data_IF_419009463811
#
_entry.id   IF_419009463811
#
_cell.length_a   1.000
_cell.length_b   1.000
_cell.length_c   1.000
_cell.angle_alpha   90.00
_cell.angle_beta   90.00
_cell.angle_gamma   90.00
#
_symmetry.space_group_name_H-M   'P 1'
#
loop_
_entity.id
_entity.type
_entity.pdbx_description
1 polymer ?
#
# COMPACT_ATOMS: atom_id res chain seq x y z
N UNK A 1 0.20 -1.45 -0.44
CA UNK A 1 -1.40 -1.30 -1.32
C UNK A 1 -1.50 -2.22 -2.33
N UNK A 2 -2.83 -2.99 -2.51
CA UNK A 2 -3.64 -3.51 -3.65
C UNK A 2 -4.05 -3.01 -4.85
N UNK A 3 -3.95 -2.71 -5.74
CA UNK A 3 -4.62 -2.26 -6.95
C UNK A 3 -5.35 -3.10 -7.25
N UNK A 4 -6.02 -2.94 -8.31
CA UNK A 4 -7.50 -3.70 -9.29
C UNK A 4 -7.29 -2.71 -10.37
N UNK A 5 -6.75 -3.98 -11.40
CA UNK A 5 -6.85 -3.57 -12.98
C UNK A 5 -8.18 -3.93 -13.52
N UNK A 6 -8.73 -3.33 -14.20
CA UNK A 6 -9.81 -4.03 -14.95
C UNK A 6 -9.67 -4.12 -16.29
N UNK A 7 -10.37 -4.65 -17.18
CA UNK A 7 -10.64 -5.50 -18.30
C UNK A 7 -9.81 -4.16 -19.22
N UNK A 8 -8.61 -4.68 -19.49
CA UNK A 8 -7.97 -3.44 -21.31
C UNK A 8 -8.57 -4.69 -22.67
N UNK A 9 -10.09 -3.78 -22.62
CA UNK A 9 -10.66 -3.48 -23.72
C UNK A 9 -10.02 -2.76 -24.22
N UNK A 10 -9.03 -2.84 -25.58
CA UNK A 10 -8.59 -1.71 -26.39
C UNK A 10 -10.01 -0.52 -26.06
N UNK A 11 -9.94 0.62 -25.86
CA UNK A 11 -11.07 1.80 -25.98
C UNK A 11 -10.29 2.96 -25.17
N UNK A 12 -10.02 4.17 -26.37
CA UNK A 12 -9.32 5.16 -26.00
C UNK A 12 -9.38 6.04 -24.67
N UNK A 13 -9.56 5.45 -23.82
CA UNK A 13 -9.82 6.15 -22.24
C UNK A 13 -8.56 5.95 -21.04
N UNK A 14 -7.69 7.45 -20.56
CA UNK A 14 -7.12 6.65 -19.42
C UNK A 14 -7.27 5.22 -18.85
N UNK A 15 -6.17 4.70 -18.41
CA UNK A 15 -6.26 3.68 -17.44
C UNK A 15 -6.63 3.83 -16.32
N UNK A 16 -7.69 3.43 -15.74
CA UNK A 16 -8.48 3.57 -14.57
C UNK A 16 -7.84 2.80 -13.70
N UNK A 17 -7.07 3.59 -12.62
CA UNK A 17 -5.98 3.05 -11.76
C UNK A 17 -6.37 3.18 -10.15
N UNK A 18 -7.47 1.96 -9.99
CA UNK A 18 -7.96 2.43 -8.54
C UNK A 18 -6.88 1.85 -7.37
N UNK A 19 -6.50 2.75 -6.40
CA UNK A 19 -5.74 2.68 -5.36
C UNK A 19 -6.35 2.41 -3.97
N UNK A 20 -7.26 1.60 -4.08
CA UNK A 20 -7.19 0.80 -3.12
C UNK A 20 -6.61 0.72 -1.92
N UNK A 21 -6.26 1.39 -1.01
CA UNK A 21 -5.40 0.47 0.40
C UNK A 21 -5.91 -0.87 0.50
N UNK A 22 -4.67 -1.65 1.21
CA UNK A 22 -4.97 -2.95 1.37
C UNK A 22 -6.44 -3.42 2.17
N UNK A 23 -7.25 -3.05 1.62
CA UNK A 23 -8.80 -3.81 1.60
C UNK A 23 -8.98 -5.25 1.67
N UNK A 24 -8.23 -5.92 2.54
CA UNK A 24 -8.55 -7.49 3.05
C UNK A 24 -9.95 -7.43 3.17
N UNK A 25 -10.78 -8.64 3.32
CA UNK A 25 -11.92 -8.65 3.96
C UNK A 25 -11.59 -8.62 5.74
N UNK A 26 -10.50 -9.22 6.14
CA UNK A 26 -9.88 -9.09 7.44
C UNK A 26 -9.23 -7.64 7.77
N UNK A 27 -8.96 -7.16 6.95
CA UNK A 27 -8.23 -6.15 7.32
C UNK A 27 -9.05 -4.56 7.63
N UNK A 28 -10.66 -4.89 7.07
CA UNK A 28 -11.80 -4.05 6.98
C UNK A 28 -12.33 -3.84 8.59
N UNK A 29 -12.18 -5.00 9.23
CA UNK A 29 -12.88 -4.82 10.67
C UNK A 29 -11.54 -4.52 11.22
N UNK A 30 -12.50 -3.00 12.21
CA UNK A 30 -11.61 -1.96 12.79
C UNK A 30 -11.29 -0.27 11.98
N UNK A 31 -10.68 -0.95 10.32
CA UNK A 31 -10.29 0.19 9.87
C UNK A 31 -11.45 1.07 9.27
N UNK A 32 -12.87 0.35 8.94
CA UNK A 32 -14.09 1.23 8.45
C UNK A 32 -14.61 1.08 9.61
N UNK A 33 -15.28 2.41 10.43
CA UNK A 33 -16.63 2.72 11.02
C UNK A 33 -17.73 2.31 10.55
N UNK A 34 -18.37 1.63 10.58
CA UNK A 34 -19.52 0.99 10.15
C UNK A 34 -20.42 0.43 10.90
N UNK A 35 -21.75 0.24 11.08
CA UNK A 35 -22.59 -0.78 11.85
C UNK A 35 -21.82 -2.56 11.47
N UNK A 36 -22.21 -3.27 12.45
CA UNK A 36 -21.66 -4.45 12.04
C UNK A 36 -21.93 -5.08 11.16
N UNK A 37 -23.19 -5.13 10.85
CA UNK A 37 -24.40 -5.39 9.63
C UNK A 37 -24.38 -4.96 8.58
N UNK A 38 -23.73 -3.67 8.20
CA UNK A 38 -23.74 -3.58 7.20
C UNK A 38 -21.76 -3.55 6.76
N UNK A 39 -20.95 -4.23 7.32
CA UNK A 39 -19.67 -4.32 7.30
C UNK A 39 -19.51 -6.03 6.58
N UNK A 40 -20.59 -6.32 6.49
CA UNK A 40 -20.59 -7.95 6.07
C UNK A 40 -21.12 -7.32 4.62
N UNK A 41 -21.80 -6.71 4.32
CA UNK A 41 -22.25 -6.06 2.78
C UNK A 41 -21.06 -5.97 1.84
N UNK A 42 -20.17 -5.20 2.86
CA UNK A 42 -19.21 -4.04 2.12
C UNK A 42 -18.00 -5.25 2.21
N UNK A 43 -18.02 -6.37 2.72
CA UNK A 43 -16.77 -6.90 2.58
C UNK A 43 -17.17 -7.74 0.79
N UNK A 44 -18.57 -8.56 0.80
CA UNK A 44 -18.83 -8.79 0.15
C UNK A 44 -18.70 -8.18 -1.37
N UNK A 45 -18.92 -6.86 -1.45
CA UNK A 45 -19.03 -5.74 -2.46
C UNK A 45 -17.06 -5.85 -3.12
N UNK A 46 -16.70 -5.69 -1.78
CA UNK A 46 -15.18 -5.63 -2.54
C UNK A 46 -14.59 -6.89 -2.83
N UNK A 47 -14.89 -7.98 -1.98
CA UNK A 47 -14.70 -9.21 -2.92
C UNK A 47 -15.06 -9.31 -4.05
N UNK A 48 -16.96 -8.83 -4.61
CA UNK A 48 -17.23 -8.93 -5.86
C UNK A 48 -16.47 -7.96 -6.71
N UNK A 49 -16.15 -6.55 -6.46
CA UNK A 49 -15.50 -6.06 -7.16
C UNK A 49 -13.88 -6.29 -7.37
N UNK A 50 -13.07 -7.11 -6.74
CA UNK A 50 -11.93 -7.70 -6.65
C UNK A 50 -11.52 -8.88 -7.58
N UNK A 51 -13.23 -9.97 -7.84
CA UNK A 51 -13.57 -10.45 -8.60
C UNK A 51 -13.60 -10.23 -10.02
N UNK A 52 -13.98 -9.07 -10.27
CA UNK A 52 -14.21 -8.30 -12.06
C UNK A 52 -13.02 -8.06 -12.62
N UNK A 53 -11.59 -8.23 -11.79
CA UNK A 53 -10.52 -7.80 -12.44
C UNK A 53 -9.69 -9.00 -13.20
N UNK A 54 -8.73 -8.46 -14.01
CA UNK A 54 -7.92 -9.42 -14.66
C UNK A 54 -6.96 -9.65 -13.77
N UNK A 55 -6.19 -8.31 -12.83
CA UNK A 55 -5.28 -8.77 -12.47
C UNK A 55 -5.13 -8.10 -11.25
N UNK A 56 -4.67 -8.66 -10.44
CA UNK A 56 -4.33 -7.96 -9.02
C UNK A 56 -3.25 -7.56 -8.26
N UNK A 57 -3.01 -6.28 -8.53
CA UNK A 57 -1.28 -6.32 -8.02
C UNK A 57 -0.66 -5.52 -6.84
N UNK A 58 0.11 -6.23 -6.08
CA UNK A 58 0.47 -5.97 -4.92
C UNK A 58 1.59 -5.20 -4.63
N UNK A 59 1.79 -4.68 -3.54
CA UNK A 59 3.59 -3.89 -3.63
C UNK A 59 3.70 -4.88 -2.19
N UNK A 60 3.00 -5.75 -1.20
CA UNK A 60 3.67 -6.95 -0.59
C UNK A 60 3.66 -8.63 -0.58
N UNK A 61 4.06 -9.20 -0.76
CA UNK A 61 4.19 -10.29 -1.46
C UNK A 61 2.87 -11.40 0.35
N UNK A 62 3.05 -10.78 1.35
CA UNK A 62 2.18 -11.24 2.38
C UNK A 62 0.34 -11.14 1.45
N UNK A 63 0.33 -10.49 0.81
CA UNK A 63 -1.24 -10.39 0.13
C UNK A 63 -1.32 -10.69 -0.96
N UNK A 64 -0.52 -11.75 -1.67
CA UNK A 64 -0.16 -12.48 -2.62
C UNK A 64 -1.09 -13.86 -1.85
N UNK A 65 -0.11 -14.18 -1.09
CA UNK A 65 -0.98 -15.47 -0.50
C UNK A 65 -2.40 -15.41 0.30
N UNK A 66 -2.56 -14.30 0.75
CA UNK A 66 -3.70 -13.84 1.45
C UNK A 66 -4.91 -14.09 0.24
N UNK A 67 -4.77 -13.54 -0.86
CA UNK A 67 -5.38 -13.47 -2.14
C UNK A 67 -5.87 -14.54 -2.76
N UNK A 68 -4.74 -15.58 -2.85
CA UNK A 68 -4.76 -16.87 -3.09
C UNK A 68 -5.85 -17.23 -2.33
N UNK A 69 -5.54 -17.44 -0.84
CA UNK A 69 -6.28 -17.88 0.46
C UNK A 69 -8.02 -17.69 0.21
N UNK A 70 -8.11 -16.80 -0.53
CA UNK A 70 -9.53 -16.07 -0.21
C UNK A 70 -10.22 -16.41 -1.65
N UNK A 71 -9.44 -16.92 -2.68
CA UNK A 71 -9.90 -17.75 -3.68
C UNK A 71 -9.47 -16.91 -4.99
N UNK A 72 -8.57 -16.01 -5.18
CA UNK A 72 -8.19 -15.75 -6.74
C UNK A 72 -7.31 -16.86 -7.23
N UNK A 73 -7.02 -16.66 -7.99
CA UNK A 73 -6.11 -17.93 -9.08
C UNK A 73 -4.70 -16.45 -8.93
N UNK A 74 -3.75 -17.54 -8.48
CA UNK A 74 -2.02 -17.38 -8.66
C UNK A 74 -1.61 -16.37 -9.44
N UNK A 75 -2.23 -16.82 -10.73
CA UNK A 75 -2.18 -16.32 -12.02
C UNK A 75 -2.10 -14.98 -12.11
N UNK A 76 -3.62 -14.76 -11.35
CA UNK A 76 -3.77 -13.05 -11.91
C UNK A 76 -3.70 -12.37 -10.03
N UNK A 77 -2.63 -12.51 -9.65
CA UNK A 77 -1.94 -11.52 -9.05
C UNK A 77 -0.46 -11.86 -8.59
N UNK A 78 -0.34 -10.15 -9.09
CA UNK A 78 0.75 -9.72 -9.14
C UNK A 78 1.63 -9.08 -8.17
N UNK A 79 2.92 -9.69 -8.08
CA UNK A 79 4.04 -8.69 -6.82
C UNK A 79 4.69 -7.62 -7.27
N UNK A 80 4.26 -6.63 -6.98
CA UNK A 80 5.55 -5.58 -7.48
C UNK A 80 6.24 -4.98 -6.65
N UNK A 81 7.28 -4.97 -6.27
CA UNK A 81 8.33 -4.65 -4.93
C UNK A 81 8.21 -2.73 -5.32
N UNK A 82 7.64 -2.15 -4.06
CA UNK A 82 7.70 -0.82 -4.13
C UNK A 82 9.63 -0.37 -3.75
N UNK A 83 9.81 0.34 -4.45
CA UNK A 83 10.98 1.18 -4.65
C UNK A 83 11.18 2.48 -4.41
N UNK A 84 12.16 3.05 -3.84
CA UNK A 84 12.38 3.93 -3.89
C UNK A 84 13.29 4.99 -4.19
N UNK A 85 13.30 5.88 -4.61
CA UNK A 85 14.26 6.69 -5.79
C UNK A 85 16.06 7.13 -5.50
N UNK A 86 16.84 5.97 -5.54
CA UNK A 86 18.21 5.65 -5.28
C UNK A 86 18.78 7.42 -4.97
N UNK A 87 18.72 8.08 -5.84
CA UNK A 87 19.10 9.47 -6.33
C UNK A 87 18.77 10.43 -5.07
N UNK A 88 17.43 10.43 -4.35
CA UNK A 88 16.78 10.72 -2.97
C UNK A 88 17.61 10.34 -2.26
N UNK A 89 17.07 8.99 -1.87
CA UNK A 89 17.29 8.28 -0.93
C UNK A 89 18.41 7.35 -0.83
N UNK A 90 19.76 8.30 -0.54
CA UNK A 90 21.44 7.57 -0.41
C UNK A 90 21.65 8.38 0.48
N UNK A 91 22.90 7.50 1.44
CA UNK A 91 23.69 8.39 2.56
C UNK A 91 24.41 9.35 2.03
N UNK A 92 23.98 9.97 3.28
CA UNK A 92 24.44 11.20 3.13
C UNK A 92 26.32 11.17 3.40
N UNK A 93 27.43 12.38 3.14
CA UNK A 93 28.17 12.13 3.55
C UNK A 93 28.40 12.59 5.06
N UNK A 94 29.24 12.27 5.04
CA UNK A 94 30.01 12.96 6.99
C UNK A 94 29.44 14.63 6.85
N UNK A 95 30.29 15.49 6.18
CA UNK A 95 29.74 16.89 5.88
C UNK A 95 27.84 17.37 5.85
N UNK A 96 27.58 16.55 4.91
CA UNK A 96 26.02 17.00 5.09
C UNK A 96 25.46 16.39 6.16
N UNK A 97 25.77 15.17 6.70
CA UNK A 97 25.12 15.08 7.99
C UNK A 97 25.06 15.97 9.16
N UNK A 98 26.62 16.76 9.05
CA UNK A 98 26.56 17.29 10.31
C UNK A 98 25.51 18.66 9.54
N UNK A 99 25.62 19.26 8.68
CA UNK A 99 25.31 20.19 7.98
C UNK A 99 23.55 20.03 8.61
N UNK A 100 22.81 18.75 8.15
CA UNK A 100 21.81 18.53 8.37
C UNK A 100 21.35 18.52 10.04
N UNK A 101 22.12 18.55 10.70
CA UNK A 101 21.94 18.32 11.97
C UNK A 101 22.11 19.63 12.97
N UNK A 102 23.18 20.79 12.62
CA UNK A 102 22.99 22.15 12.95
C UNK A 102 21.92 22.56 12.04
N UNK A 103 20.82 22.28 10.79
CA UNK A 103 19.92 22.93 10.20
C UNK A 103 18.52 22.61 11.35
N UNK A 104 18.62 21.99 11.86
CA UNK A 104 17.70 20.83 13.01
C UNK A 104 18.14 21.14 14.37
N UNK A 105 19.16 21.66 14.68
CA UNK A 105 19.57 21.90 15.72
C UNK A 105 19.63 20.65 16.97
N UNK A 106 20.13 19.67 16.48
CA UNK A 106 20.41 18.04 17.14
C UNK A 106 21.89 18.70 16.91
N UNK A 107 22.40 18.03 18.58
CA UNK A 107 24.07 17.66 18.83
C UNK A 107 24.61 17.11 18.38
N UNK A 108 25.91 17.10 18.50
CA UNK A 108 26.39 15.77 17.22
C UNK A 108 26.71 14.51 17.94
N UNK A 109 26.02 14.83 19.41
CA UNK A 109 26.37 13.20 20.03
C UNK A 109 25.31 12.80 20.51
N UNK A 110 23.97 13.79 20.11
CA UNK A 110 22.76 12.89 19.85
C UNK A 110 22.17 11.88 19.45
N UNK A 111 21.80 11.04 20.13
CA UNK A 111 21.00 9.41 19.36
C UNK A 111 19.97 9.98 19.01
N UNK A 112 19.31 10.04 17.39
CA UNK A 112 18.34 10.46 17.13
C UNK A 112 17.26 9.38 16.23
N UNK A 113 16.38 9.42 16.91
CA UNK A 113 15.12 8.57 16.54
C UNK A 113 13.92 9.46 15.44
N UNK A 114 13.42 8.91 14.14
CA UNK A 114 13.05 9.67 13.40
C UNK A 114 11.92 8.76 12.73
N UNK A 115 10.79 9.43 13.02
CA UNK A 115 9.18 8.26 13.08
C UNK A 115 9.04 9.40 11.77
N UNK A 116 8.50 9.00 10.34
CA UNK A 116 8.04 9.47 8.85
C UNK A 116 7.03 8.72 8.50
N UNK A 117 6.03 9.50 8.57
CA UNK A 117 4.37 8.61 7.98
C UNK A 117 3.31 9.25 8.48
N UNK A 118 1.84 8.73 7.86
CA UNK A 118 1.18 9.16 8.75
C UNK A 118 0.43 9.08 10.14
N UNK A 119 0.32 10.39 10.70
CA UNK A 119 -0.19 10.04 11.98
C UNK A 119 -1.71 9.32 12.83
N UNK A 120 -1.81 8.98 11.94
CA UNK A 120 -3.55 8.56 12.08
C UNK A 120 -3.07 7.02 12.94
N UNK A 121 -4.07 7.00 14.36
CA UNK A 121 -4.36 5.71 15.12
C UNK A 121 -5.23 5.10 14.33
N UNK A 122 -4.60 3.65 14.07
CA UNK A 122 -5.57 2.52 13.95
C UNK A 122 -6.83 2.16 14.46
#
# INVERSE_FOLDING_TARGET
CLYVLPKFTYLEASPSFCHDGPLLPDTLDGSISMPRGFLGIYKKYVMKFYSQADELVTVNPIYVDKLVQLGFKREHVTYIPNYVSQDEFKPLNIQQKVDVRREFNIPDDAFVALAVGQTQPR
#
